data_IF_306581573975
#
_entry.id   IF_306581573975
#
_cell.length_a   1.000
_cell.length_b   1.000
_cell.length_c   1.000
_cell.angle_alpha   90.00
_cell.angle_beta   90.00
_cell.angle_gamma   90.00
#
_symmetry.space_group_name_H-M   'P 1'
#
loop_
_entity.id
_entity.type
_entity.pdbx_description
1 polymer ?
#
# COMPACT_ATOMS: atom_id res chain seq x y z
N UNK A 1 1.01 -12.88 -20.96
CA UNK A 1 2.07 -13.75 -20.83
C UNK A 1 3.33 -13.66 -20.03
N UNK A 2 3.04 -14.34 -18.93
CA UNK A 2 4.20 -14.12 -17.74
C UNK A 2 5.43 -14.30 -18.84
N UNK A 3 6.28 -13.82 -17.96
CA UNK A 3 7.54 -13.59 -18.38
C UNK A 3 8.80 -13.68 -17.22
N UNK A 4 9.34 -15.13 -17.44
CA UNK A 4 10.53 -15.08 -16.48
C UNK A 4 11.36 -14.29 -16.34
N UNK A 5 11.77 -14.30 -15.15
CA UNK A 5 12.57 -13.28 -14.55
C UNK A 5 13.86 -14.11 -13.58
N UNK A 6 15.39 -13.70 -14.38
CA UNK A 6 15.96 -14.76 -12.79
C UNK A 6 16.91 -13.90 -12.45
N UNK A 7 16.91 -13.61 -11.21
CA UNK A 7 18.15 -12.64 -10.37
C UNK A 7 19.06 -13.61 -9.26
N UNK A 8 19.90 -13.26 -9.67
CA UNK A 8 21.18 -13.59 -8.29
C UNK A 8 21.14 -12.76 -7.36
N UNK A 9 20.55 -13.67 -6.63
CA UNK A 9 20.76 -13.13 -5.04
C UNK A 9 21.67 -12.98 -3.84
N UNK A 10 22.52 -12.26 -3.39
CA UNK A 10 23.18 -12.71 -2.02
C UNK A 10 23.23 -14.19 -1.30
N UNK A 11 23.80 -14.89 -1.08
CA UNK A 11 23.36 -16.21 -0.05
C UNK A 11 22.62 -15.56 0.99
N UNK A 12 22.82 -14.50 1.93
CA UNK A 12 22.71 -13.96 3.03
C UNK A 12 20.97 -14.00 2.54
N UNK A 13 20.74 -13.05 1.62
CA UNK A 13 19.44 -12.50 1.59
C UNK A 13 18.55 -13.96 0.22
N UNK A 14 18.80 -15.17 0.06
CA UNK A 14 18.07 -16.23 -0.24
C UNK A 14 17.68 -17.02 0.89
N UNK A 15 18.42 -17.00 1.89
CA UNK A 15 18.09 -17.45 3.65
C UNK A 15 17.13 -17.11 4.17
N UNK A 16 17.20 -15.72 3.96
CA UNK A 16 16.38 -14.45 4.46
C UNK A 16 14.78 -15.12 4.09
N UNK A 17 14.50 -14.89 2.98
CA UNK A 17 13.68 -14.94 1.88
C UNK A 17 13.00 -16.07 1.72
N UNK A 18 13.82 -17.51 1.77
CA UNK A 18 13.16 -18.61 2.02
C UNK A 18 12.57 -18.94 3.15
N UNK A 19 13.31 -17.96 4.16
CA UNK A 19 12.60 -18.57 6.33
C UNK A 19 10.97 -17.92 5.69
N UNK A 20 11.18 -16.33 5.69
CA UNK A 20 10.12 -15.84 5.62
C UNK A 20 8.77 -16.20 4.19
N UNK A 21 9.18 -16.92 3.50
CA UNK A 21 8.22 -17.30 2.47
C UNK A 21 8.08 -19.01 3.01
N UNK A 22 8.49 -19.67 4.02
CA UNK A 22 8.00 -20.67 4.72
C UNK A 22 7.46 -20.03 5.63
N UNK A 23 7.86 -19.67 6.88
CA UNK A 23 6.88 -18.67 7.85
C UNK A 23 5.37 -18.17 7.44
N UNK A 24 5.48 -17.87 6.06
CA UNK A 24 3.81 -17.03 5.50
C UNK A 24 3.40 -18.22 4.85
N UNK A 25 3.77 -19.48 4.71
CA UNK A 25 3.54 -20.81 3.85
C UNK A 25 3.26 -20.62 2.16
N UNK A 26 4.02 -19.62 1.87
CA UNK A 26 4.11 -19.61 0.24
C UNK A 26 5.46 -19.89 0.12
N UNK A 27 5.67 -19.84 -1.50
CA UNK A 27 6.75 -20.12 -2.53
C UNK A 27 7.58 -19.21 -2.19
N UNK A 28 9.43 -19.12 -2.55
CA UNK A 28 10.11 -18.19 -2.84
C UNK A 28 9.75 -17.18 -3.81
N UNK A 29 9.42 -17.89 -4.76
CA UNK A 29 8.90 -17.17 -6.17
C UNK A 29 7.47 -16.14 -5.69
N UNK A 30 6.07 -16.96 -4.80
CA UNK A 30 5.38 -16.14 -4.66
C UNK A 30 5.92 -15.43 -3.69
N UNK A 31 6.58 -15.20 -2.80
CA UNK A 31 7.11 -14.05 -1.95
C UNK A 31 8.13 -13.23 -3.04
N UNK A 32 8.89 -13.38 -4.12
CA UNK A 32 9.44 -12.47 -4.45
C UNK A 32 8.34 -11.09 -5.25
N UNK A 33 7.33 -12.20 -5.66
CA UNK A 33 6.70 -11.84 -7.01
C UNK A 33 5.82 -10.47 -6.27
N UNK A 34 5.67 -11.41 -4.94
CA UNK A 34 5.07 -9.96 -4.17
C UNK A 34 5.64 -8.92 -3.72
N UNK A 35 7.20 -8.95 -3.54
CA UNK A 35 7.76 -8.03 -2.96
C UNK A 35 8.37 -7.33 -4.18
N UNK A 36 8.18 -7.43 -5.38
CA UNK A 36 8.28 -6.75 -6.34
C UNK A 36 6.97 -5.93 -6.48
N UNK A 37 5.93 -6.60 -6.35
CA UNK A 37 4.95 -5.40 -6.50
C UNK A 37 4.71 -4.69 -5.79
N UNK A 38 5.37 -4.67 -4.07
CA UNK A 38 4.65 -4.20 -3.43
C UNK A 38 5.92 -3.02 -3.65
N UNK A 39 6.96 -3.43 -4.15
CA UNK A 39 8.05 -2.31 -4.95
C UNK A 39 7.68 -0.85 -5.40
N UNK A 40 6.70 -2.08 -6.55
CA UNK A 40 6.25 -1.19 -7.76
C UNK A 40 5.30 -0.09 -7.32
N UNK A 41 4.55 -0.72 -6.39
CA UNK A 41 3.49 -0.13 -5.71
C UNK A 41 3.79 1.32 -4.84
N UNK A 42 4.77 0.91 -4.14
CA UNK A 42 5.60 1.94 -3.44
C UNK A 42 6.02 3.58 -4.21
N UNK A 43 6.96 3.06 -5.54
CA UNK A 43 7.32 3.68 -6.09
C UNK A 43 6.55 4.30 -7.02
N UNK A 44 5.24 3.99 -7.27
CA UNK A 44 4.06 4.78 -8.06
C UNK A 44 3.23 5.42 -7.18
N UNK A 45 3.07 5.15 -5.88
CA UNK A 45 2.39 5.79 -4.32
C UNK A 45 2.59 7.70 -4.84
N UNK A 46 3.23 8.19 -4.70
CA UNK A 46 3.43 9.31 -4.91
C UNK A 46 2.94 10.29 -6.31
N UNK A 47 3.30 9.37 -7.48
CA UNK A 47 2.75 10.13 -8.79
C UNK A 47 1.11 9.85 -8.72
N UNK A 48 0.47 8.75 -8.33
CA UNK A 48 -0.63 7.72 -8.56
C UNK A 48 -1.39 9.05 -7.25
N UNK A 49 -1.29 9.64 -6.39
CA UNK A 49 -1.68 10.27 -5.31
C UNK A 49 -1.97 11.71 -5.83
N UNK A 50 -0.79 12.13 -6.71
CA UNK A 50 -0.51 13.45 -6.64
C UNK A 50 -2.00 13.80 -8.12
N UNK A 51 -1.55 12.76 -8.80
CA UNK A 51 -2.49 12.92 -10.17
C UNK A 51 -4.00 12.35 -9.90
N UNK A 52 -4.44 11.48 -8.87
CA UNK A 52 -5.32 11.79 -7.95
C UNK A 52 -6.21 12.59 -7.76
N UNK A 53 -5.19 13.53 -6.14
CA UNK A 53 -5.46 14.93 -5.89
C UNK A 53 -5.54 15.85 -6.97
N UNK A 54 -4.83 15.71 -7.61
CA UNK A 54 -5.33 16.94 -9.04
C UNK A 54 -6.96 16.47 -9.91
N UNK A 55 -7.45 15.23 -9.31
CA UNK A 55 -9.03 15.19 -10.00
C UNK A 55 -10.10 15.95 -8.65
N UNK A 56 -9.70 16.15 -7.57
CA UNK A 56 -10.28 16.61 -6.74
C UNK A 56 -11.16 17.27 -6.49
N UNK A 57 -12.26 17.86 -6.23
CA UNK A 57 -13.02 18.96 -6.08
C UNK A 57 -13.08 19.56 -4.50
N UNK A 58 -12.26 20.34 -4.39
CA UNK A 58 -11.58 20.39 -2.92
C UNK A 58 -13.40 21.33 -2.38
N UNK A 59 -13.97 22.10 -3.29
CA UNK A 59 -14.98 22.77 -2.96
C UNK A 59 -16.59 22.29 -2.62
N UNK A 60 -16.15 20.68 -3.53
CA UNK A 60 -17.15 19.63 -3.02
C UNK A 60 -16.87 19.01 -1.16
N UNK A 61 -15.40 18.53 -1.27
CA UNK A 61 -15.28 18.50 -0.15
C UNK A 61 -15.41 19.39 0.83
N UNK A 62 -15.20 20.26 0.78
CA UNK A 62 -15.82 21.78 2.15
C UNK A 62 -17.30 21.73 2.29
N UNK A 63 -18.03 21.05 1.49
CA UNK A 63 -19.70 21.36 1.31
C UNK A 63 -19.56 20.12 2.22
N UNK A 64 -19.33 19.18 2.31
CA UNK A 64 -19.65 17.32 2.91
C UNK A 64 -18.94 17.63 4.37
N UNK A 65 -17.62 18.37 4.13
CA UNK A 65 -17.38 18.18 5.71
C UNK A 65 -18.07 19.27 6.72
N UNK A 66 -18.79 20.51 6.28
CA UNK A 66 -19.56 21.33 6.51
C UNK A 66 -21.29 21.09 6.96
N UNK A 67 -21.16 20.26 6.42
CA UNK A 67 -22.44 19.92 6.65
C UNK A 67 -23.37 19.66 8.25
N UNK A 68 -24.66 20.55 7.92
CA UNK A 68 -25.06 20.82 9.56
C UNK A 68 -25.79 19.50 9.86
N UNK A 69 -26.48 18.29 8.95
CA UNK A 69 -26.74 16.92 8.93
C UNK A 69 -25.50 16.15 9.14
N UNK A 70 -24.92 15.69 10.64
CA UNK A 70 -23.76 14.28 10.69
C UNK A 70 -24.27 14.09 11.82
N UNK A 71 -23.68 12.96 12.09
CA UNK A 71 -23.39 11.91 13.46
C UNK A 71 -22.36 12.75 14.22
N UNK A 72 -22.61 12.94 15.60
CA UNK A 72 -20.90 13.25 16.07
C UNK A 72 -19.88 12.02 16.19
N UNK A 73 -18.71 12.40 15.72
CA UNK A 73 -17.79 11.59 16.48
C UNK A 73 -18.05 10.06 17.34
N UNK A 74 -17.64 9.16 17.55
CA UNK A 74 -17.57 8.36 18.17
C UNK A 74 -17.20 8.49 19.49
N UNK A 75 -16.94 8.08 20.89
CA UNK A 75 -16.12 8.50 21.50
C UNK A 75 -15.07 8.42 21.57
N UNK A 76 -14.07 7.27 20.92
CA UNK A 76 -13.59 6.90 20.65
C UNK A 76 -12.53 7.43 19.57
N UNK A 77 -13.24 8.57 18.59
CA UNK A 77 -12.55 9.59 17.74
C UNK A 77 -12.69 10.91 18.17
N UNK A 78 -13.42 11.06 19.41
CA UNK A 78 -13.03 12.49 19.78
C UNK A 78 -11.25 12.87 20.31
N UNK A 79 -11.44 14.19 19.48
CA UNK A 79 -9.71 14.77 19.91
C UNK A 79 -9.90 14.83 22.15
N UNK A 80 -8.87 14.34 22.22
CA UNK A 80 -8.41 15.11 23.64
C UNK A 80 -8.63 16.56 24.09
N UNK A 81 -9.31 16.65 24.87
CA UNK A 81 -9.28 17.84 25.71
C UNK A 81 -8.33 18.79 25.37
#
# INVERSE_FOLDING_TARGET
MDRDVTVQLPHALTDAAERIAREGGTTLDQFVATAVAEKLSAIKAVTFLAERGGRADLAAFDRFMNRQDGLPPAPDDRLPD
#
